data_IF_758587156680
#
_entry.id   IF_758587156680
#
_cell.length_a   1.000
_cell.length_b   1.000
_cell.length_c   1.000
_cell.angle_alpha   90.00
_cell.angle_beta   90.00
_cell.angle_gamma   90.00
#
_symmetry.space_group_name_H-M   'P 1'
#
loop_
_entity.id
_entity.type
_entity.pdbx_description
1 polymer ?
#
# COMPACT_ATOMS: atom_id res chain seq x y z
N UNK A 1 -2.62 16.91 -0.46
CA UNK A 1 -2.31 15.82 -0.53
C UNK A 1 -3.40 15.08 -0.55
N UNK A 2 -2.92 14.54 -2.06
CA UNK A 2 -4.41 13.14 -2.34
C UNK A 2 -5.12 12.27 -1.74
N UNK A 3 -6.31 12.10 -1.01
CA UNK A 3 -6.71 10.90 -0.40
C UNK A 3 -7.65 10.00 -0.96
N UNK A 4 -7.92 9.09 -0.32
CA UNK A 4 -8.45 7.54 -1.05
C UNK A 4 -8.98 7.23 0.11
N UNK A 5 -10.25 6.42 0.11
CA UNK A 5 -10.78 5.35 0.81
C UNK A 5 -10.02 4.39 1.26
N UNK A 6 -9.64 4.05 1.88
CA UNK A 6 -9.62 2.73 2.15
C UNK A 6 -9.51 2.03 3.91
N UNK A 7 -9.83 0.26 3.69
CA UNK A 7 -10.22 -0.20 5.22
C UNK A 7 -8.84 -0.30 5.89
N UNK A 8 -8.21 0.08 6.61
CA UNK A 8 -6.98 -0.62 7.43
C UNK A 8 -7.10 -0.98 8.41
N UNK A 9 -6.81 -2.27 8.52
CA UNK A 9 -6.66 -3.52 9.57
C UNK A 9 -5.38 -3.95 10.15
N UNK A 10 -5.38 -3.96 12.20
CA UNK A 10 -4.41 -4.58 11.70
C UNK A 10 -4.62 -6.38 12.76
N UNK A 11 -3.66 -6.73 12.19
CA UNK A 11 -3.95 -8.26 12.91
C UNK A 11 -2.87 -8.26 13.65
N UNK A 12 -3.06 -8.67 14.70
CA UNK A 12 -1.50 -8.88 15.76
C UNK A 12 -2.31 -10.19 15.87
N UNK A 13 -1.01 -10.95 15.19
CA UNK A 13 -0.45 -12.44 15.07
C UNK A 13 0.89 -12.25 15.93
N UNK A 14 1.21 -13.08 17.11
CA UNK A 14 2.74 -13.05 17.58
C UNK A 14 4.12 -13.10 17.23
N UNK A 15 3.35 -14.30 15.58
CA UNK A 15 4.26 -14.96 14.57
C UNK A 15 4.36 -13.79 13.37
N UNK A 16 3.17 -13.12 13.31
CA UNK A 16 3.71 -12.24 12.09
C UNK A 16 2.53 -11.00 11.88
N UNK A 17 2.85 -10.37 12.47
CA UNK A 17 1.79 -8.77 13.06
C UNK A 17 1.76 -8.17 11.43
N UNK A 18 0.62 -7.78 11.42
CA UNK A 18 0.25 -7.53 9.75
C UNK A 18 -0.61 -6.04 9.85
N UNK A 19 -0.70 -5.35 8.99
CA UNK A 19 -1.53 -4.29 8.32
C UNK A 19 -1.69 -4.84 7.34
N UNK A 20 -3.44 -4.53 6.72
CA UNK A 20 -4.25 -5.01 5.69
C UNK A 20 -5.04 -3.74 5.74
N UNK A 21 -4.36 -3.38 3.97
CA UNK A 21 -4.95 -1.83 3.24
C UNK A 21 -5.61 -2.46 2.05
N UNK A 22 -7.32 -2.31 2.28
CA UNK A 22 -8.40 -2.98 1.69
C UNK A 22 -9.11 -1.76 0.87
N UNK A 23 -8.34 -1.87 -0.24
CA UNK A 23 -9.42 -0.87 -1.42
C UNK A 23 -10.23 -1.36 -2.16
N UNK A 24 -11.22 -0.63 -2.62
CA UNK A 24 -12.17 -0.84 -3.50
C UNK A 24 -11.37 -1.17 -5.15
N UNK A 25 -12.41 -1.76 -6.20
CA UNK A 25 -12.30 -2.26 -7.35
C UNK A 25 -11.70 -0.94 -8.24
N UNK A 26 -12.71 -0.02 -7.93
CA UNK A 26 -13.00 1.38 -8.49
C UNK A 26 -11.50 2.18 -8.12
N UNK A 27 -11.27 2.23 -6.99
CA UNK A 27 -10.41 2.96 -6.04
C UNK A 27 -8.71 2.38 -6.73
N UNK A 28 -8.51 1.58 -6.94
CA UNK A 28 -7.38 0.74 -7.18
C UNK A 28 -6.42 1.14 -8.28
N UNK A 29 -7.46 2.18 -9.85
CA UNK A 29 -6.61 2.49 -11.03
C UNK A 29 -6.09 3.82 -10.38
N UNK A 30 -6.97 4.31 -9.70
CA UNK A 30 -6.52 5.87 -8.60
C UNK A 30 -5.48 5.67 -8.36
N UNK A 31 -5.28 4.47 -7.36
CA UNK A 31 -4.39 4.26 -6.40
C UNK A 31 -2.88 4.16 -6.95
N UNK A 32 -2.97 3.36 -8.07
CA UNK A 32 -1.84 3.15 -8.99
C UNK A 32 -1.51 4.27 -9.98
N UNK A 33 -2.13 5.15 -10.62
CA UNK A 33 -1.68 6.92 -10.67
C UNK A 33 -1.37 7.46 -9.62
N UNK A 34 -1.35 7.18 -8.63
CA UNK A 34 -0.97 8.41 -7.69
C UNK A 34 0.30 7.79 -6.92
N UNK A 35 0.42 6.46 -7.15
CA UNK A 35 1.91 5.54 -7.06
C UNK A 35 2.89 5.54 -8.07
N UNK A 36 2.81 6.04 -9.09
CA UNK A 36 3.27 6.24 -10.29
C UNK A 36 3.84 7.39 -10.44
N UNK A 37 2.88 8.64 -9.99
CA UNK A 37 3.49 10.12 -9.70
C UNK A 37 4.53 10.60 -8.77
N UNK A 38 3.77 9.68 -7.54
CA UNK A 38 4.66 9.41 -6.58
C UNK A 38 6.32 8.94 -6.97
N UNK A 39 6.48 8.02 -7.20
CA UNK A 39 8.06 7.44 -7.76
C UNK A 39 7.91 8.46 -9.12
N UNK A 40 7.94 8.94 -10.11
CA UNK A 40 8.40 10.14 -10.47
C UNK A 40 8.32 11.41 -9.65
N UNK A 41 8.11 11.80 -8.93
CA UNK A 41 8.46 12.85 -8.26
C UNK A 41 7.33 13.87 -8.52
N UNK A 42 6.10 13.63 -9.65
CA UNK A 42 5.19 14.60 -9.26
C UNK A 42 4.32 14.74 -8.71
N UNK A 43 4.34 13.85 -7.47
CA UNK A 43 3.43 13.91 -6.53
C UNK A 43 4.10 13.40 -4.95
N UNK A 44 3.74 14.18 -3.70
CA UNK A 44 4.69 13.86 -2.55
C UNK A 44 4.11 12.36 -2.24
N UNK A 45 2.79 11.95 -1.88
CA UNK A 45 1.82 11.29 -1.59
C UNK A 45 0.88 11.27 -2.14
N UNK A 46 -0.06 10.21 -1.31
CA UNK A 46 -1.46 9.59 -1.32
C UNK A 46 -1.69 9.14 0.37
N UNK A 47 -2.59 10.13 0.94
CA UNK A 47 -3.32 9.27 1.96
C UNK A 47 -4.56 8.39 2.06
N UNK A 48 -4.18 6.96 2.50
CA UNK A 48 -5.48 6.09 2.35
C UNK A 48 -6.03 6.62 3.62
N UNK A 49 -7.19 6.69 3.74
CA UNK A 49 -8.27 7.47 4.84
C UNK A 49 -9.27 6.00 5.62
N UNK A 50 -8.71 5.58 6.46
CA UNK A 50 -10.11 5.00 6.77
C UNK A 50 -11.07 5.29 8.01
N UNK A 51 -11.77 4.36 8.58
CA UNK A 51 -12.74 4.29 9.68
C UNK A 51 -11.80 5.11 11.25
N UNK A 52 -12.42 5.50 11.80
CA UNK A 52 -11.77 5.80 13.04
C UNK A 52 -10.68 6.53 12.79
N UNK A 53 -10.33 7.51 12.07
CA UNK A 53 -9.53 8.31 12.34
C UNK A 53 -8.18 7.32 11.64
N UNK A 54 -7.88 6.11 11.10
CA UNK A 54 -6.61 5.43 10.46
C UNK A 54 -6.49 6.04 9.72
N UNK A 55 -5.10 6.31 9.11
CA UNK A 55 -4.60 6.90 8.20
C UNK A 55 -2.87 6.36 7.91
N UNK A 56 -3.37 5.60 6.33
CA UNK A 56 -1.54 5.65 5.91
C UNK A 56 -1.38 6.43 4.98
N UNK A 57 -0.38 6.57 5.24
CA UNK A 57 0.26 7.53 3.66
C UNK A 57 1.37 6.83 3.08
N UNK A 58 1.01 6.75 1.84
CA UNK A 58 2.31 6.26 0.46
C UNK A 58 2.97 7.35 -0.06
N UNK A 59 3.63 7.48 0.64
CA UNK A 59 5.18 8.56 -0.31
C UNK A 59 6.70 8.00 -0.47
N UNK A 60 7.93 8.62 -0.32
CA UNK A 60 9.10 8.12 -0.86
C UNK A 60 9.85 8.84 0.46
N UNK A 61 10.52 7.75 0.55
CA UNK A 61 11.78 7.68 1.92
C UNK A 61 13.03 7.30 1.24
N UNK A 62 14.30 8.02 1.19
CA UNK A 62 15.53 7.51 0.95
C UNK A 62 15.02 6.76 -1.12
N UNK A 63 14.43 7.51 -1.50
CA UNK A 63 14.43 6.78 -2.94
C UNK A 63 13.33 6.24 -3.70
N UNK A 64 12.63 5.33 -2.18
CA UNK A 64 11.85 4.17 -2.71
C UNK A 64 10.43 4.56 -1.78
N UNK A 65 9.14 3.39 -2.35
CA UNK A 65 8.10 3.50 -1.66
C UNK A 65 8.27 3.19 -0.33
N UNK A 66 7.22 3.87 0.62
CA UNK A 66 6.96 3.92 2.25
C UNK A 66 5.45 4.10 2.24
N UNK A 67 5.47 3.18 3.62
CA UNK A 67 4.02 3.33 3.84
C UNK A 67 3.84 3.95 5.62
N UNK A 68 3.78 4.73 5.76
CA UNK A 68 3.65 5.44 7.21
C UNK A 68 2.47 5.45 7.57
N UNK A 69 2.11 4.61 8.70
CA UNK A 69 0.96 4.46 9.78
C UNK A 69 1.55 4.26 11.07
N UNK A 70 0.72 6.18 11.20
CA UNK A 70 1.91 6.82 12.62
C UNK A 70 2.86 6.57 13.10
N UNK A 71 3.16 5.83 14.21
CA UNK A 71 4.82 6.49 13.77
C UNK A 71 5.91 5.42 13.42
N UNK A 72 5.13 4.20 12.24
CA UNK A 72 5.64 3.59 11.81
C UNK A 72 5.49 3.70 10.46
N UNK A 73 7.52 3.48 10.14
CA UNK A 73 7.68 3.84 8.64
C UNK A 73 7.81 2.04 7.97
N UNK A 74 7.21 1.57 7.37
CA UNK A 74 7.34 0.86 6.40
C UNK A 74 7.82 0.88 4.72
N UNK A 75 9.22 0.90 4.11
CA UNK A 75 10.42 1.43 3.48
C UNK A 75 10.46 0.36 2.73
N UNK A 76 9.88 -0.18 1.54
CA UNK A 76 10.08 -1.05 -0.11
C UNK A 76 11.79 -1.19 -0.18
N UNK A 77 11.65 -2.40 -0.32
CA UNK A 77 13.49 -2.82 -0.77
C UNK A 77 13.12 -2.24 -2.32
N UNK A 78 14.69 -2.37 -2.64
CA UNK A 78 14.73 -2.05 -4.23
C UNK A 78 13.82 -2.91 -4.95
N UNK A 79 13.93 -4.44 -4.60
CA UNK A 79 13.28 -5.36 -5.57
C UNK A 79 11.35 -5.21 -5.13
N UNK A 80 10.93 -5.13 -4.04
CA UNK A 80 9.62 -5.10 -4.31
C UNK A 80 8.95 -3.40 -4.58
N UNK A 81 9.62 -2.14 -4.46
CA UNK A 81 9.74 -0.88 -5.27
C UNK A 81 9.16 -1.38 -6.81
N UNK A 82 10.39 -1.79 -7.09
CA UNK A 82 10.35 -2.19 -8.73
C UNK A 82 9.41 -2.63 -9.48
N UNK A 83 8.66 -3.94 -8.31
CA UNK A 83 7.47 -4.49 -9.24
C UNK A 83 6.15 -4.25 -8.53
N UNK A 84 6.11 -2.76 -7.67
CA UNK A 84 4.54 -3.08 -6.65
C UNK A 84 3.44 -2.10 -7.74
N UNK A 85 3.79 -1.46 -8.70
CA UNK A 85 2.87 -0.88 -9.57
C UNK A 85 2.37 -2.16 -10.57
N UNK A 86 3.35 -2.70 -10.44
CA UNK A 86 3.18 -4.11 -11.70
C UNK A 86 2.28 -5.25 -10.94
N UNK A 87 2.49 -5.28 -9.99
CA UNK A 87 1.51 -6.11 -9.20
C UNK A 87 0.41 -5.45 -8.89
N UNK A 88 0.36 -4.32 -8.52
CA UNK A 88 -1.52 -3.35 -8.63
C UNK A 88 -2.40 -3.52 -10.12
N UNK A 89 -1.53 -3.48 -11.15
CA UNK A 89 -1.98 -3.31 -11.96
C UNK A 89 -2.57 -4.96 -12.63
N UNK A 90 -1.66 -5.92 -12.26
CA UNK A 90 -2.16 -7.21 -12.02
C UNK A 90 -3.70 -7.43 -11.80
N UNK A 91 -3.75 -6.82 -10.49
CA UNK A 91 -4.88 -6.87 -10.04
C UNK A 91 -5.68 -6.42 -10.34
N UNK A 92 -6.55 -5.27 -11.51
CA UNK A 92 -6.83 -4.49 -12.41
C UNK A 92 -7.76 -5.79 -13.26
N UNK A 93 -7.09 -6.53 -13.40
CA UNK A 93 -7.41 -7.78 -14.94
C UNK A 93 -8.65 -7.76 -14.72
N UNK A 94 -9.66 -8.56 -15.68
CA UNK A 94 -11.04 -8.87 -15.80
C UNK A 94 -11.41 -9.79 -14.89
N UNK A 95 -10.06 -10.98 -14.71
CA UNK A 95 -10.05 -11.95 -14.02
C UNK A 95 -8.64 -11.92 -13.28
N UNK A 96 -8.35 -11.55 -12.57
CA UNK A 96 -7.55 -11.50 -11.69
C UNK A 96 -6.69 -12.95 -11.07
N UNK A 97 -5.45 -12.74 -11.19
CA UNK A 97 -5.08 -14.14 -10.46
C UNK A 97 -5.03 -13.93 -9.17
N UNK A 98 -4.70 -13.05 -8.81
CA UNK A 98 -4.70 -13.12 -6.64
C UNK A 98 -5.44 -11.27 -6.72
N UNK A 99 -6.24 -11.42 -5.24
CA UNK A 99 -6.92 -10.17 -5.11
C UNK A 99 -6.09 -9.34 -3.87
N UNK A 100 -4.81 -9.66 -3.79
CA UNK A 100 -3.92 -9.37 -2.67
C UNK A 100 -2.60 -9.14 -2.77
N UNK A 101 -2.03 -8.69 -2.21
CA UNK A 101 -0.23 -8.63 -2.48
C UNK A 101 -0.03 -8.66 -0.94
N UNK A 102 0.99 -9.29 -0.69
CA UNK A 102 1.70 -9.30 0.60
C UNK A 102 3.19 -8.67 0.62
N UNK A 103 3.75 -7.59 1.29
CA UNK A 103 4.93 -7.08 1.20
C UNK A 103 5.46 -7.60 2.97
N UNK A 104 6.73 -7.89 3.21
CA UNK A 104 7.28 -8.28 4.26
C UNK A 104 8.59 -7.57 4.26
N UNK A 105 8.43 -6.39 5.71
CA UNK A 105 9.07 -5.88 5.94
C UNK A 105 10.05 -6.49 7.39
N UNK A 106 11.34 -7.18 7.14
CA UNK A 106 11.92 -8.04 7.68
C UNK A 106 12.33 -6.82 8.79
N UNK A 107 13.06 -5.79 8.80
CA UNK A 107 13.78 -4.85 10.35
C UNK A 107 12.87 -4.52 10.71
N UNK A 108 11.04 -4.56 10.48
CA UNK A 108 10.13 -4.00 11.13
C UNK A 108 9.70 -5.15 12.09
N UNK A 109 10.14 -6.54 11.39
CA UNK A 109 9.16 -8.05 11.99
C UNK A 109 7.75 -7.65 11.53
N UNK A 110 7.11 -7.26 10.33
CA UNK A 110 6.04 -6.78 9.93
C UNK A 110 5.60 -7.07 8.44
N UNK A 111 3.92 -7.55 8.73
CA UNK A 111 4.31 -7.69 7.34
C UNK A 111 2.91 -6.25 6.61
N UNK A 112 2.63 -6.26 5.39
CA UNK A 112 1.87 -5.56 4.92
C UNK A 112 0.78 -6.00 3.88
N UNK A 113 0.04 -6.29 3.50
CA UNK A 113 -1.08 -6.57 2.60
C UNK A 113 -1.76 -5.52 2.00
N UNK A 114 -1.69 -5.27 0.66
CA UNK A 114 -2.85 -4.22 -0.46
C UNK A 114 -3.60 -5.23 -0.80
N UNK A 115 -4.68 -5.33 -0.26
CA UNK A 115 -6.05 -5.74 -1.13
C UNK A 115 -7.29 -5.19 -1.78
N UNK A 116 -7.61 -5.57 -2.68
CA UNK A 116 -8.95 -5.30 -3.27
C UNK A 116 -10.33 -6.37 -3.60
N UNK A 117 -11.07 -4.95 -2.43
CA UNK A 117 -12.38 -5.74 -2.76
C UNK A 117 -13.11 -5.91 -4.06
N UNK A 118 -13.82 -6.97 -4.35
CA UNK A 118 -14.41 -7.28 -5.70
C UNK A 118 -16.15 -7.56 -5.77
#
# INVERSE_FOLDING_TARGET
MYRLPCAIEYIHDEASPAYILTLSRTDLPRFISFVEKIKEGGCKGVELAGKDKKVCRVGREGGLLAFVIGDLTLRLDEDQDGRFVSFLADMTAAAPRYDHIDLEFRDAGMDLAVRVVR
#
